data_IF_455989077723
#
_entry.id   IF_455989077723
#
_cell.length_a   1.000
_cell.length_b   1.000
_cell.length_c   1.000
_cell.angle_alpha   90.00
_cell.angle_beta   90.00
_cell.angle_gamma   90.00
#
_symmetry.space_group_name_H-M   'P 1'
#
loop_
_entity.id
_entity.type
_entity.pdbx_description
1 polymer ?
#
# COMPACT_ATOMS: atom_id res chain seq x y z
N UNK A 1 -9.62 3.37 22.59
CA UNK A 1 -9.63 4.67 21.60
C UNK A 1 -10.73 5.30 21.23
N UNK A 2 -10.81 6.93 21.20
CA UNK A 2 -11.84 7.69 20.86
C UNK A 2 -11.93 7.96 19.07
N UNK A 3 -12.44 7.52 18.47
CA UNK A 3 -13.24 7.84 17.46
C UNK A 3 -13.48 8.98 17.43
N UNK A 4 -12.83 10.23 16.56
CA UNK A 4 -13.18 11.34 16.82
C UNK A 4 -14.16 11.78 15.03
N UNK A 5 -13.99 11.43 14.27
CA UNK A 5 -14.87 11.84 13.14
C UNK A 5 -14.51 10.15 12.41
N UNK A 6 -16.19 9.92 11.77
CA UNK A 6 -15.80 9.19 10.69
C UNK A 6 -16.85 10.24 9.55
N UNK A 7 -16.04 9.83 8.51
CA UNK A 7 -16.76 9.79 6.86
C UNK A 7 -16.69 9.03 6.20
N UNK A 8 -18.04 9.13 5.74
CA UNK A 8 -18.63 8.27 4.46
C UNK A 8 -17.85 8.42 3.11
N UNK A 9 -16.90 7.57 2.76
CA UNK A 9 -15.79 7.63 1.17
C UNK A 9 -17.15 7.85 -0.18
N UNK A 10 -17.44 8.46 -0.56
CA UNK A 10 -18.13 9.05 -1.93
C UNK A 10 -17.12 8.70 -3.29
N UNK A 11 -17.85 8.99 -4.47
CA UNK A 11 -17.01 8.80 -5.71
C UNK A 11 -16.75 10.12 -5.93
N UNK A 12 -15.50 10.54 -5.59
CA UNK A 12 -14.63 11.76 -5.49
C UNK A 12 -14.57 11.89 -7.00
N UNK A 13 -14.36 11.21 -7.84
CA UNK A 13 -14.05 11.21 -9.91
C UNK A 13 -15.11 10.05 -10.11
N UNK A 14 -16.03 10.82 -10.99
CA UNK A 14 -16.43 10.12 -12.20
C UNK A 14 -16.37 8.96 -12.68
N UNK A 15 -17.46 7.85 -11.94
CA UNK A 15 -16.89 6.48 -12.92
C UNK A 15 -18.30 5.44 -13.46
N UNK A 16 -18.09 5.16 -14.74
CA UNK A 16 -19.05 4.78 -15.53
C UNK A 16 -19.40 3.55 -14.15
N UNK A 17 -20.96 3.01 -14.11
CA UNK A 17 -21.72 2.51 -13.24
C UNK A 17 -21.21 1.16 -13.58
N UNK A 18 -20.93 0.69 -15.21
CA UNK A 18 -20.30 -0.84 -15.96
C UNK A 18 -19.00 -1.22 -15.04
N UNK A 19 -18.43 0.04 -14.71
CA UNK A 19 -16.87 -0.55 -14.34
C UNK A 19 -16.98 -0.68 -12.52
N UNK A 20 -18.22 0.20 -12.09
CA UNK A 20 -18.77 -0.74 -10.29
C UNK A 20 -18.61 -1.77 -9.91
N UNK A 21 -20.06 -2.10 -11.07
CA UNK A 21 -20.35 -3.99 -10.88
C UNK A 21 -20.31 -4.16 -9.22
N UNK A 22 -21.49 -3.28 -8.56
CA UNK A 22 -21.65 -3.33 -7.49
C UNK A 22 -20.55 -3.52 -5.77
N UNK A 23 -19.58 -2.89 -6.22
CA UNK A 23 -18.95 -3.08 -5.68
C UNK A 23 -18.34 -1.40 -4.97
N UNK A 24 -19.34 -1.41 -4.17
CA UNK A 24 -19.22 0.65 -3.61
C UNK A 24 -18.42 0.11 -2.88
N UNK A 25 -17.80 -0.73 -2.41
CA UNK A 25 -16.30 -0.33 -1.51
C UNK A 25 -14.80 0.03 -2.23
N UNK A 26 -15.17 0.07 -3.37
CA UNK A 26 -14.15 0.67 -4.16
C UNK A 26 -14.39 2.49 -4.22
N UNK A 27 -15.27 3.10 -3.32
CA UNK A 27 -15.42 4.60 -2.71
C UNK A 27 -13.76 4.54 -1.88
N UNK A 28 -13.47 3.87 -0.97
CA UNK A 28 -12.46 3.70 -0.50
C UNK A 28 -11.21 3.82 -0.94
N UNK A 29 -11.16 3.23 -2.05
CA UNK A 29 -9.68 3.48 -2.49
C UNK A 29 -9.40 4.78 -3.45
N UNK A 30 -10.64 5.36 -3.97
CA UNK A 30 -10.68 6.51 -4.67
C UNK A 30 -10.48 7.56 -3.33
N UNK A 31 -11.19 7.55 -2.84
CA UNK A 31 -11.10 8.90 -1.39
C UNK A 31 -9.79 8.87 -0.58
N UNK A 32 -8.89 7.94 -0.68
CA UNK A 32 -7.20 7.93 -0.26
C UNK A 32 -6.94 9.56 -1.31
N UNK A 33 -6.61 9.82 -2.13
CA UNK A 33 -6.49 10.80 -2.72
C UNK A 33 -7.13 12.43 -2.42
N UNK A 34 -7.98 12.24 -1.57
CA UNK A 34 -9.04 13.22 -1.07
C UNK A 34 -9.24 13.65 0.14
N UNK A 35 -8.34 13.26 0.89
CA UNK A 35 -8.50 12.43 2.34
C UNK A 35 -8.71 14.75 2.98
N UNK A 36 -7.55 15.58 2.51
CA UNK A 36 -7.97 16.96 2.98
C UNK A 36 -9.57 17.56 2.96
N UNK A 37 -9.95 16.63 1.79
CA UNK A 37 -11.44 16.92 1.77
C UNK A 37 -12.26 16.47 2.48
N UNK A 38 -12.16 15.17 2.95
CA UNK A 38 -12.92 14.63 4.33
C UNK A 38 -12.49 14.92 5.59
N UNK A 39 -11.60 15.43 5.77
CA UNK A 39 -11.00 16.11 7.58
C UNK A 39 -10.06 17.41 7.02
N UNK A 40 -10.70 18.75 6.24
CA UNK A 40 -10.10 19.70 6.48
C UNK A 40 -9.19 20.44 7.38
N UNK A 41 -9.57 20.07 8.58
CA UNK A 41 -8.89 20.14 9.59
C UNK A 41 -7.50 20.15 10.20
N UNK A 42 -6.72 18.91 9.64
CA UNK A 42 -5.98 18.61 10.24
C UNK A 42 -4.89 18.86 9.36
N UNK A 43 -3.42 18.96 9.60
CA UNK A 43 -2.00 19.61 9.04
C UNK A 43 -1.45 17.95 8.20
N UNK A 44 -1.37 17.02 8.93
CA UNK A 44 -1.00 15.62 8.64
C UNK A 44 -2.03 14.89 8.27
N UNK A 45 -1.52 14.12 6.90
CA UNK A 45 -2.68 12.83 7.32
C UNK A 45 -1.71 11.82 6.95
N UNK A 46 -2.30 10.34 8.04
CA UNK A 46 -1.31 9.07 7.98
C UNK A 46 -2.69 8.56 7.35
N UNK A 47 -2.45 7.36 6.42
CA UNK A 47 -3.17 5.96 6.12
C UNK A 47 -2.93 5.17 5.96
N UNK A 48 -3.98 4.38 6.61
CA UNK A 48 -3.51 2.89 7.33
C UNK A 48 -4.62 2.07 6.84
N UNK A 49 -4.57 1.23 6.04
CA UNK A 49 -5.50 0.09 5.54
C UNK A 49 -6.38 -0.76 6.72
N UNK A 50 -7.59 -1.16 6.97
CA UNK A 50 -8.27 -2.01 7.66
C UNK A 50 -7.66 -3.27 7.91
N UNK A 51 -6.78 -3.77 7.09
CA UNK A 51 -5.95 -4.79 7.13
C UNK A 51 -4.57 -4.54 7.69
N UNK A 52 -4.03 -3.96 8.25
CA UNK A 52 -2.90 -3.30 9.00
C UNK A 52 -3.06 -3.17 10.58
N UNK A 53 -1.86 -2.99 11.22
CA UNK A 53 -2.00 -2.28 12.26
C UNK A 53 -0.80 -2.05 12.65
N UNK A 54 -0.40 -1.01 13.65
CA UNK A 54 0.66 -0.66 14.38
C UNK A 54 0.62 -1.56 15.15
N UNK A 55 2.29 -2.09 15.18
CA UNK A 55 2.89 -2.95 16.07
C UNK A 55 4.20 -2.28 16.93
N UNK A 56 4.70 -1.10 16.34
CA UNK A 56 5.40 -0.56 17.14
C UNK A 56 5.13 0.95 16.66
N UNK A 57 4.83 2.36 17.66
CA UNK A 57 4.92 3.53 17.21
C UNK A 57 5.59 4.46 17.06
N UNK A 58 7.05 3.95 16.77
CA UNK A 58 8.56 4.36 15.59
C UNK A 58 7.96 4.32 14.29
N UNK A 59 7.38 3.79 13.77
CA UNK A 59 6.34 3.82 12.56
C UNK A 59 5.35 5.04 12.22
N UNK A 60 4.84 5.46 13.06
CA UNK A 60 3.91 6.90 13.07
C UNK A 60 4.49 7.76 13.35
N UNK A 61 5.74 7.84 14.01
CA UNK A 61 6.82 8.62 14.28
C UNK A 61 7.44 8.97 12.58
N UNK A 62 8.47 8.21 11.90
CA UNK A 62 8.63 8.01 11.26
C UNK A 62 7.58 8.38 9.75
N UNK A 63 6.80 7.97 9.75
CA UNK A 63 5.82 8.65 8.58
C UNK A 63 5.43 10.54 8.82
N UNK A 64 5.24 10.61 9.95
CA UNK A 64 5.08 12.27 10.79
C UNK A 64 6.31 13.02 10.09
N UNK A 65 7.51 12.59 10.46
CA UNK A 65 8.93 12.85 10.19
C UNK A 65 9.04 12.95 8.66
N UNK A 66 8.36 11.69 8.17
CA UNK A 66 8.85 11.57 6.40
C UNK A 66 8.09 12.65 5.61
N UNK A 67 6.77 13.06 6.38
CA UNK A 67 5.76 14.06 5.27
C UNK A 67 6.02 15.46 5.70
N UNK A 68 6.75 15.07 6.85
CA UNK A 68 7.34 17.18 6.98
C UNK A 68 8.27 17.48 6.40
N UNK A 69 9.18 16.44 6.17
CA UNK A 69 10.34 16.67 5.31
C UNK A 69 10.44 16.81 3.68
N UNK A 70 9.81 15.55 3.40
CA UNK A 70 8.89 15.88 1.74
C UNK A 70 7.23 15.49 1.64
N UNK A 71 6.97 15.88 0.22
CA UNK A 71 5.52 15.88 -0.34
C UNK A 71 5.15 14.55 0.15
N UNK A 72 5.12 13.24 0.34
CA UNK A 72 4.93 12.27 0.29
C UNK A 72 5.91 11.24 1.34
N UNK A 73 5.81 10.30 2.29
CA UNK A 73 6.01 9.80 3.11
C UNK A 73 5.10 8.07 2.85
N UNK A 74 6.43 6.95 1.95
CA UNK A 74 5.24 5.80 2.21
C UNK A 74 6.72 4.86 1.81
N UNK A 75 6.21 3.28 1.59
CA UNK A 75 7.07 2.63 1.31
C UNK A 75 7.52 1.79 0.18
N UNK A 76 8.54 1.53 -0.04
CA UNK A 76 8.51 0.22 -1.24
C UNK A 76 8.59 -1.09 -0.88
N UNK A 77 7.90 -1.67 -1.63
CA UNK A 77 7.34 -3.08 -1.68
C UNK A 77 8.38 -3.90 -2.20
N UNK A 78 9.72 -3.53 -1.50
CA UNK A 78 10.90 -4.52 -1.60
C UNK A 78 11.96 -4.29 -0.13
N UNK A 79 11.58 -5.79 0.48
CA UNK A 79 12.60 -6.36 1.53
C UNK A 79 13.05 -7.63 1.05
N UNK A 80 14.19 -8.25 1.80
CA UNK A 80 15.05 -9.45 1.68
C UNK A 80 14.02 -10.34 2.07
N UNK A 81 13.92 -11.01 1.09
CA UNK A 81 13.28 -12.36 0.82
C UNK A 81 11.53 -12.20 0.53
N UNK A 82 11.40 -11.09 -0.09
CA UNK A 82 9.96 -11.00 -0.70
C UNK A 82 10.09 -11.32 -2.16
N UNK A 83 8.73 -12.18 -2.10
CA UNK A 83 8.72 -13.28 -3.60
C UNK A 83 8.31 -12.04 -4.85
N UNK A 84 9.06 -12.00 -5.76
CA UNK A 84 8.42 -11.91 -7.09
C UNK A 84 8.12 -10.15 -7.27
N UNK A 85 8.80 -9.54 -7.44
CA UNK A 85 8.37 -8.09 -8.10
C UNK A 85 7.79 -7.88 -9.19
N UNK A 86 8.48 -9.18 -10.14
CA UNK A 86 7.67 -9.32 -11.68
C UNK A 86 8.04 -10.85 -12.20
N UNK A 87 6.94 -10.51 -12.83
CA UNK A 87 6.89 -12.12 -13.87
C UNK A 87 7.61 -12.22 -15.19
N UNK A 88 8.28 -13.04 -15.36
CA UNK A 88 9.22 -13.11 -16.88
C UNK A 88 8.40 -14.15 -17.28
N UNK A 89 8.52 -14.05 -18.59
CA UNK A 89 7.60 -15.02 -19.22
C UNK A 89 8.78 -15.14 -20.38
N UNK A 90 9.40 -16.47 -20.61
CA UNK A 90 10.50 -16.96 -21.83
C UNK A 90 9.38 -16.78 -23.34
N UNK A 91 9.88 -16.28 -24.32
CA UNK A 91 9.04 -16.84 -25.53
C UNK A 91 10.48 -16.97 -26.63
N UNK A 92 10.31 -18.07 -27.17
CA UNK A 92 10.39 -18.47 -28.30
C UNK A 92 12.65 -19.15 -27.70
N UNK A 93 12.31 -19.35 -25.93
CA UNK A 93 13.52 -19.99 -25.78
C UNK A 93 14.78 -19.21 -25.47
N UNK A 94 14.34 -17.77 -26.20
CA UNK A 94 15.94 -16.82 -25.70
C UNK A 94 15.10 -15.50 -25.33
N UNK A 95 13.92 -15.56 -25.81
CA UNK A 95 13.21 -13.99 -25.75
C UNK A 95 12.72 -14.14 -23.91
N UNK A 96 12.56 -12.56 -23.23
CA UNK A 96 12.01 -12.88 -22.11
C UNK A 96 11.31 -11.26 -22.03
N UNK A 97 9.93 -11.84 -22.19
CA UNK A 97 8.75 -10.71 -21.63
C UNK A 97 8.76 -10.52 -20.02
N UNK A 98 9.18 -9.26 -19.48
CA UNK A 98 8.67 -9.04 -18.29
C UNK A 98 7.61 -8.45 -18.15
N UNK A 99 6.67 -9.12 -17.28
CA UNK A 99 5.13 -8.35 -16.69
C UNK A 99 5.22 -7.61 -15.18
N UNK A 100 5.06 -6.73 -15.07
CA UNK A 100 4.52 -6.20 -14.27
C UNK A 100 3.95 -5.85 -13.61
N UNK A 101 3.10 -5.49 -11.95
CA UNK A 101 2.29 -5.36 -12.47
C UNK A 101 1.64 -3.72 -12.88
N UNK A 102 2.54 -2.96 -12.47
CA UNK A 102 2.19 -1.91 -12.80
C UNK A 102 2.09 -1.25 -14.42
N UNK A 103 2.99 -2.32 -14.86
CA UNK A 103 3.48 -2.12 -16.63
C UNK A 103 1.96 -2.53 -17.48
N UNK A 104 1.10 -3.87 -16.83
CA UNK A 104 0.39 -4.04 -17.38
C UNK A 104 -1.45 -2.71 -17.15
N UNK A 105 -0.87 -2.87 -15.95
CA UNK A 105 -2.15 -1.45 -15.40
C UNK A 105 -1.84 -0.67 -16.12
N UNK A 106 -0.80 0.09 -16.41
CA UNK A 106 -0.59 1.50 -17.05
C UNK A 106 -1.29 1.97 -18.42
N UNK A 107 -0.66 0.46 -19.22
CA UNK A 107 -0.84 -0.01 -20.76
C UNK A 107 -2.64 0.04 -20.77
N UNK A 108 -3.25 -0.77 -19.62
CA UNK A 108 -4.82 -1.10 -19.44
C UNK A 108 -5.28 0.15 -19.43
N UNK A 109 -4.76 1.35 -18.87
CA UNK A 109 -5.17 2.70 -18.42
C UNK A 109 -5.34 3.14 -19.16
N UNK A 110 -4.67 3.40 -20.69
CA UNK A 110 -4.20 4.36 -21.13
C UNK A 110 -3.55 5.29 -21.36
N UNK A 111 -2.26 5.09 -20.05
CA UNK A 111 -0.93 5.89 -20.36
C UNK A 111 0.04 5.05 -21.25
N UNK A 112 1.09 5.99 -21.85
CA UNK A 112 2.25 5.79 -22.99
C UNK A 112 2.69 5.02 -22.36
N UNK A 113 3.53 4.16 -23.54
CA UNK A 113 4.21 3.03 -23.19
C UNK A 113 5.71 3.52 -22.85
N UNK A 114 5.95 4.96 -23.05
CA UNK A 114 7.22 5.40 -22.46
C UNK A 114 6.46 5.61 -20.70
N UNK A 115 5.93 5.94 -19.97
CA UNK A 115 5.38 5.90 -18.53
C UNK A 115 5.39 4.74 -18.55
N UNK A 116 4.35 3.23 -18.71
CA UNK A 116 4.53 2.25 -18.65
C UNK A 116 5.93 1.64 -18.29
N UNK A 117 6.90 1.69 -19.65
CA UNK A 117 8.15 0.96 -19.10
C UNK A 117 9.15 2.05 -18.00
N UNK A 118 8.90 3.35 -17.66
CA UNK A 118 8.98 3.90 -16.90
C UNK A 118 9.19 3.48 -15.01
N UNK A 119 7.75 2.81 -14.88
CA UNK A 119 7.38 2.22 -13.84
C UNK A 119 7.00 0.78 -13.70
N UNK A 120 7.98 -0.12 -14.96
CA UNK A 120 7.87 -1.43 -15.33
C UNK A 120 8.77 -2.07 -14.42
N UNK A 121 9.95 -1.43 -13.76
CA UNK A 121 10.87 -2.06 -12.61
C UNK A 121 10.98 -1.04 -11.46
N UNK A 122 10.59 -0.34 -11.67
CA UNK A 122 10.24 0.59 -10.13
C UNK A 122 9.59 -0.16 -9.21
N UNK A 123 10.50 -0.06 -8.20
CA UNK A 123 9.89 -0.98 -6.65
C UNK A 123 8.11 -0.02 -6.85
N UNK A 124 7.34 -1.42 -6.55
CA UNK A 124 6.07 -0.70 -6.35
C UNK A 124 5.75 -0.12 -5.42
N UNK A 125 4.92 0.63 -4.92
CA UNK A 125 4.70 1.42 -3.80
C UNK A 125 3.30 1.19 -2.66
N UNK A 126 3.10 0.53 -2.15
CA UNK A 126 1.85 -0.05 -1.50
C UNK A 126 1.19 1.13 -0.74
N UNK A 127 -0.14 1.61 -1.31
CA UNK A 127 -0.79 2.47 -0.75
C UNK A 127 -1.19 2.46 0.67
N UNK A 128 -1.40 0.86 0.88
CA UNK A 128 -2.15 0.90 2.02
C UNK A 128 -1.35 1.62 3.62
N UNK A 129 -0.22 2.07 3.08
CA UNK A 129 0.18 2.81 4.60
C UNK A 129 1.29 4.13 3.98
N UNK A 130 0.72 5.55 4.04
CA UNK A 130 1.48 6.55 3.85
C UNK A 130 0.65 7.29 4.74
N UNK A 131 1.73 8.81 4.51
CA UNK A 131 1.31 10.21 5.01
C UNK A 131 1.80 11.37 4.12
N UNK A 132 1.66 12.13 4.31
CA UNK A 132 1.42 13.42 3.47
C UNK A 132 1.00 14.70 4.18
N UNK A 133 1.28 16.00 3.88
CA UNK A 133 0.71 17.17 4.60
C UNK A 133 -0.44 17.50 3.33
N UNK A 134 -1.41 18.37 4.19
CA UNK A 134 -2.59 19.13 3.77
C UNK A 134 -2.03 20.31 2.10
N UNK A 135 -1.44 20.45 2.27
CA UNK A 135 -1.30 21.46 1.52
C UNK A 135 0.01 20.78 0.45
N UNK A 136 0.30 19.47 0.64
CA UNK A 136 1.44 18.78 -0.11
C UNK A 136 0.69 19.30 -1.73
N UNK A 137 1.77 19.19 -2.69
CA UNK A 137 1.51 19.28 -3.87
C UNK A 137 1.22 17.27 -4.79
N UNK A 138 1.32 16.47 -3.83
CA UNK A 138 0.89 14.76 -3.99
C UNK A 138 -0.36 15.03 -4.08
N UNK A 139 -1.36 15.51 -3.36
CA UNK A 139 -2.61 15.38 -3.79
C UNK A 139 -2.86 15.43 -4.97
N UNK A 140 -2.70 16.86 -5.73
CA UNK A 140 -2.75 17.27 -7.05
C UNK A 140 -2.52 16.19 -7.83
N UNK A 141 -1.21 16.03 -8.11
CA UNK A 141 -0.55 14.77 -8.80
C UNK A 141 -1.13 13.49 -8.88
N UNK A 142 -1.31 13.36 -7.67
CA UNK A 142 -2.05 11.73 -7.68
C UNK A 142 -4.11 11.88 -7.82
N UNK A 143 -4.12 12.90 -7.60
CA UNK A 143 -5.70 13.11 -7.96
C UNK A 143 -6.09 13.01 -9.80
N UNK A 144 -4.82 13.96 -10.53
CA UNK A 144 -4.69 13.99 -12.02
C UNK A 144 -4.47 12.47 -12.33
N UNK A 145 -3.47 11.88 -12.02
CA UNK A 145 -3.35 10.38 -12.64
C UNK A 145 -4.23 9.49 -12.16
N UNK A 146 -4.89 9.44 -10.93
CA UNK A 146 -5.77 8.95 -10.35
C UNK A 146 -6.69 9.08 -11.92
N UNK A 147 -7.76 10.03 -12.22
CA UNK A 147 -8.25 10.72 -13.16
C UNK A 147 -7.90 10.15 -14.62
N UNK A 148 -6.82 10.49 -14.58
CA UNK A 148 -6.55 9.15 -16.18
C UNK A 148 -6.63 7.90 -15.83
N UNK A 149 -6.11 7.06 -14.70
CA UNK A 149 -6.23 5.99 -14.70
C UNK A 149 -7.53 5.40 -15.12
N UNK A 150 -8.24 6.15 -14.14
CA UNK A 150 -9.91 5.71 -13.67
C UNK A 150 -10.53 6.15 -15.37
N UNK A 151 -10.27 6.52 -16.08
CA UNK A 151 -10.86 7.16 -17.82
C UNK A 151 -10.70 5.93 -18.64
N UNK A 152 -9.96 4.88 -18.69
CA UNK A 152 -9.94 3.65 -19.43
C UNK A 152 -9.66 2.69 -18.37
N UNK A 153 -8.98 2.41 -17.55
CA UNK A 153 -8.45 1.48 -17.00
C UNK A 153 -9.71 1.05 -16.05
N UNK A 154 -9.54 0.00 -15.20
CA UNK A 154 -10.08 -0.94 -13.98
C UNK A 154 -10.13 0.31 -12.49
N UNK A 155 -11.03 0.36 -11.81
CA UNK A 155 -10.96 1.51 -10.58
C UNK A 155 -10.37 0.27 -9.59
N UNK A 156 -10.09 -1.00 -9.10
CA UNK A 156 -9.43 -1.10 -8.13
C UNK A 156 -7.86 -1.63 -8.57
N UNK A 157 -7.38 -0.71 -7.58
CA UNK A 157 -6.06 -0.38 -7.81
C UNK A 157 -5.24 0.65 -8.60
N UNK A 158 -6.02 1.18 -9.11
CA UNK A 158 -5.94 1.81 -9.87
C UNK A 158 -5.23 3.68 -9.06
N UNK A 159 -5.70 3.92 -7.85
CA UNK A 159 -5.03 4.53 -6.79
C UNK A 159 -3.85 4.40 -6.38
N UNK A 160 -3.33 3.08 -6.15
CA UNK A 160 -1.44 2.91 -6.54
C UNK A 160 -1.16 3.09 -7.71
N UNK A 161 -1.62 2.72 -9.08
CA UNK A 161 -1.07 2.90 -10.10
C UNK A 161 -0.50 4.47 -10.08
N UNK A 162 -2.00 5.41 -10.12
CA UNK A 162 -1.34 6.92 -10.01
C UNK A 162 0.02 7.43 -9.21
N UNK A 163 -0.06 6.98 -7.86
CA UNK A 163 0.67 7.43 -6.47
C UNK A 163 2.19 6.71 -7.15
N UNK A 164 2.59 5.34 -7.78
CA UNK A 164 3.50 4.94 -8.74
C UNK A 164 3.69 6.18 -10.02
N UNK A 165 3.16 6.30 -10.41
CA UNK A 165 3.22 7.29 -11.59
C UNK A 165 3.74 8.63 -10.90
N UNK A 166 2.80 9.48 -10.02
CA UNK A 166 3.43 10.72 -9.42
C UNK A 166 4.99 10.60 -8.84
N UNK A 167 4.76 9.71 -8.47
CA UNK A 167 6.32 9.41 -7.96
C UNK A 167 7.64 9.00 -8.88
N UNK A 168 7.27 8.00 -9.81
CA UNK A 168 8.39 7.76 -10.74
C UNK A 168 8.33 8.26 -11.70
N UNK A 169 7.72 9.39 -11.95
CA UNK A 169 7.38 9.73 -13.88
C UNK A 169 7.53 11.41 -13.03
N UNK A 170 6.11 11.61 -12.23
CA UNK A 170 6.17 13.05 -12.46
C UNK A 170 7.47 13.63 -11.43
N UNK A 171 8.01 12.80 -10.46
CA UNK A 171 8.84 13.30 -9.82
C UNK A 171 8.48 14.11 -8.04
N UNK A 172 7.57 13.32 -7.46
CA UNK A 172 6.55 13.95 -6.79
C UNK A 172 7.91 13.48 -5.03
N UNK A 173 8.12 14.74 -4.73
CA UNK A 173 9.24 14.55 -3.73
C UNK A 173 8.88 13.80 -2.68
N UNK A 174 9.66 12.82 -1.94
CA UNK A 174 9.04 11.13 -1.78
C UNK A 174 10.22 10.97 -0.51
N UNK A 175 10.26 10.56 0.42
CA UNK A 175 10.44 10.04 1.68
C UNK A 175 10.12 8.67 1.20
N UNK A 176 11.26 7.91 1.40
CA UNK A 176 11.40 6.03 1.72
C UNK A 176 11.70 5.59 2.77
N UNK A 177 10.43 5.34 3.44
CA UNK A 177 10.99 4.77 4.69
C UNK A 177 10.88 2.78 4.82
N UNK A 178 11.45 2.74 5.69
CA UNK A 178 12.11 1.49 5.90
C UNK A 178 10.82 0.31 5.75
N UNK A 179 11.07 -1.01 5.08
CA UNK A 179 10.00 -1.36 5.01
C UNK A 179 9.08 -2.21 6.17
N UNK A 180 9.81 -2.22 7.58
CA UNK A 180 9.12 -1.87 8.78
C UNK A 180 7.89 -1.25 9.10
N UNK A 181 7.79 -0.07 8.20
CA UNK A 181 6.73 1.26 8.17
C UNK A 181 5.77 0.30 7.61
N UNK A 182 5.52 -0.70 6.98
CA UNK A 182 4.81 -1.42 6.02
C UNK A 182 5.08 -3.00 5.48
N UNK A 183 4.62 -3.80 6.34
CA UNK A 183 5.47 -4.89 6.23
C UNK A 183 4.13 -5.68 5.16
N UNK A 184 4.28 -6.18 4.18
CA UNK A 184 3.32 -6.74 3.88
C UNK A 184 3.45 -8.11 4.07
N UNK A 185 2.62 -9.20 4.94
CA UNK A 185 2.97 -10.79 4.99
C UNK A 185 2.73 -11.19 4.15
N UNK A 186 1.89 -10.96 2.94
CA UNK A 186 1.55 -12.05 1.74
C UNK A 186 2.89 -12.05 1.31
N UNK A 187 3.80 -11.46 0.91
CA UNK A 187 5.31 -11.44 0.25
C UNK A 187 5.81 -12.11 1.21
N UNK A 188 6.21 -11.95 2.57
CA UNK A 188 7.00 -12.55 3.91
C UNK A 188 6.33 -12.91 4.96
N UNK A 189 6.11 -13.68 5.72
CA UNK A 189 5.42 -13.60 6.86
C UNK A 189 6.57 -13.60 7.76
N UNK A 190 5.95 -12.34 8.78
CA UNK A 190 6.96 -11.85 9.64
C UNK A 190 7.18 -13.17 10.53
N UNK A 191 8.11 -13.05 11.51
CA UNK A 191 8.23 -13.86 12.77
C UNK A 191 7.78 -12.62 14.13
N UNK A 192 7.28 -13.77 15.08
CA UNK A 192 7.05 -13.17 16.66
C UNK A 192 8.18 -13.42 17.33
N UNK A 193 8.53 -12.42 17.98
CA UNK A 193 9.36 -12.52 19.32
C UNK A 193 8.74 -12.67 20.79
N UNK A 194 8.29 -14.01 21.00
CA UNK A 194 7.92 -14.28 22.37
C UNK A 194 8.26 -13.77 23.55
N UNK A 195 9.73 -13.20 23.57
CA UNK A 195 10.12 -12.48 24.47
C UNK A 195 9.75 -11.03 24.91
N UNK A 196 9.52 -10.13 23.70
CA UNK A 196 9.50 -9.15 23.26
C UNK A 196 7.66 -8.83 23.21
N UNK A 197 6.81 -10.21 23.18
CA UNK A 197 5.84 -10.01 22.31
C UNK A 197 5.39 -9.00 21.53
N UNK A 198 6.69 -9.08 19.94
CA UNK A 198 6.24 -8.37 18.91
C UNK A 198 6.38 -8.69 17.57
N UNK A 199 5.72 -8.53 16.46
CA UNK A 199 6.27 -9.07 15.31
C UNK A 199 7.72 -8.49 15.28
N UNK A 200 8.73 -9.31 14.23
CA UNK A 200 9.75 -8.70 14.03
C UNK A 200 10.02 -9.23 12.37
N UNK A 201 10.85 -8.82 11.19
CA UNK A 201 11.35 -9.14 10.89
C UNK A 201 12.13 -10.66 10.24
N UNK A 202 11.69 -12.01 9.69
CA UNK A 202 12.14 -12.80 9.46
C UNK A 202 13.43 -13.09 8.90
N UNK A 203 14.23 -12.09 8.78
CA UNK A 203 15.73 -12.35 8.28
C UNK A 203 16.80 -11.31 9.76
N UNK A 204 17.58 -11.76 9.78
CA UNK A 204 18.61 -10.69 11.11
C UNK A 204 18.95 -9.46 10.10
N UNK A 205 18.47 -8.54 10.97
CA UNK A 205 19.17 -8.80 12.52
C UNK A 205 17.55 -8.78 13.19
N UNK A 206 16.46 -9.12 12.36
CA UNK A 206 15.18 -9.28 13.04
C UNK A 206 14.60 -7.98 13.78
N UNK A 207 14.87 -7.29 13.19
CA UNK A 207 14.22 -5.33 13.10
C UNK A 207 12.92 -5.82 13.18
N UNK A 208 12.29 -4.74 14.36
CA UNK A 208 10.68 -5.06 14.77
C UNK A 208 10.20 -4.42 13.80
N UNK A 209 9.30 -5.15 13.57
CA UNK A 209 7.61 -4.42 12.38
C UNK A 209 7.20 -3.43 13.07
N UNK A 210 6.92 -2.38 12.56
CA UNK A 210 6.34 -0.99 13.15
C UNK A 210 5.28 -1.14 12.58
N UNK A 211 4.54 -1.98 11.47
CA UNK A 211 3.18 -1.56 10.88
C UNK A 211 3.27 -3.42 9.74
N UNK A 212 2.69 -3.93 10.49
CA UNK A 212 1.99 -4.85 9.55
C UNK A 212 0.79 -5.02 9.10
N UNK A 213 1.04 -5.22 7.62
CA UNK A 213 -0.46 -5.28 6.85
C UNK A 213 -0.35 -6.60 5.76
N UNK A 214 -1.67 -7.00 5.83
CA UNK A 214 -1.98 -8.73 5.78
C UNK A 214 -2.68 -8.21 4.17
N UNK A 215 -2.03 -7.22 3.26
CA UNK A 215 -2.37 -6.95 2.04
C UNK A 215 -2.24 -8.03 1.09
N UNK A 216 -3.17 -8.61 0.34
CA UNK A 216 -3.02 -9.60 -1.11
C UNK A 216 -3.93 -10.81 -0.54
N UNK A 217 -4.96 -10.32 0.60
CA UNK A 217 -6.22 -11.32 1.16
C UNK A 217 -5.63 -12.70 1.88
N UNK A 218 -4.54 -12.59 2.56
CA UNK A 218 -3.54 -13.67 3.25
C UNK A 218 -4.97 -13.74 4.36
N UNK A 219 -5.69 -13.26 4.76
CA UNK A 219 -6.54 -13.05 5.82
C UNK A 219 -7.85 -14.05 5.87
N UNK A 220 -7.72 -14.78 4.17
CA UNK A 220 -8.83 -15.43 3.43
C UNK A 220 -8.14 -17.11 3.79
N UNK A 221 -6.89 -16.98 4.13
CA UNK A 221 -6.08 -18.24 4.07
C UNK A 221 -6.30 -18.57 5.48
N UNK A 222 -6.93 -19.75 5.78
CA UNK A 222 -7.27 -20.30 7.34
C UNK A 222 -5.94 -20.64 8.02
N UNK A 223 -4.88 -20.44 7.54
CA UNK A 223 -3.87 -20.64 8.42
C UNK A 223 -2.66 -19.79 8.11
N UNK A 224 -2.74 -18.96 8.96
CA UNK A 224 -1.49 -18.12 8.95
C UNK A 224 -0.54 -18.38 9.74
N UNK A 225 0.87 -19.13 9.88
CA UNK A 225 1.88 -19.49 11.18
C UNK A 225 2.57 -18.07 11.08
N UNK A 226 2.12 -17.25 12.33
CA UNK A 226 2.56 -16.04 12.45
C UNK A 226 3.81 -16.51 14.05
N UNK A 227 3.99 -17.31 14.02
CA UNK A 227 5.32 -17.53 14.95
C UNK A 227 5.94 -18.74 14.71
N UNK A 228 7.69 -18.48 15.46
CA UNK A 228 8.86 -19.33 15.62
C UNK A 228 8.57 -21.07 15.51
N UNK A 229 8.80 -21.60 14.57
CA UNK A 229 8.88 -23.08 14.99
C UNK A 229 7.93 -23.78 15.47
N UNK A 230 6.68 -23.26 15.85
CA UNK A 230 5.79 -24.08 16.56
C UNK A 230 4.57 -23.47 15.45
N UNK A 231 3.86 -24.87 14.53
CA UNK A 231 2.62 -24.61 14.03
C UNK A 231 1.77 -23.53 14.46
N UNK A 232 1.33 -22.99 15.08
CA UNK A 232 0.40 -21.77 15.71
C UNK A 232 -0.65 -21.47 14.83
N UNK A 233 -1.70 -22.15 14.46
CA UNK A 233 -2.52 -21.99 13.59
C UNK A 233 -3.59 -20.91 14.03
N UNK A 234 -3.56 -19.97 13.66
CA UNK A 234 -4.28 -19.14 13.81
C UNK A 234 -5.96 -19.06 13.50
N UNK A 235 -6.20 -20.00 14.05
CA UNK A 235 -8.07 -20.79 13.35
C UNK A 235 -8.52 -19.34 13.28
N UNK A 236 -8.84 -17.94 13.49
CA UNK A 236 -9.58 -17.00 12.83
C UNK A 236 -8.75 -15.96 12.74
N UNK A 237 -8.92 -15.03 12.08
CA UNK A 237 -8.19 -13.74 11.45
C UNK A 237 -8.23 -12.89 12.65
N UNK A 238 -7.33 -12.73 13.64
CA UNK A 238 -6.87 -11.82 14.33
C UNK A 238 -7.88 -11.50 15.25
N UNK A 239 -8.81 -12.22 15.65
CA UNK A 239 -10.06 -12.04 16.43
C UNK A 239 -9.05 -11.74 18.07
N UNK A 240 -8.13 -12.77 18.20
CA UNK A 240 -7.07 -12.50 19.63
C UNK A 240 -6.39 -11.15 19.89
N UNK A 241 -6.00 -10.66 18.42
CA UNK A 241 -5.38 -8.72 18.76
C UNK A 241 -6.01 -8.13 19.18
N UNK A 242 -7.58 -8.21 18.67
CA UNK A 242 -7.83 -6.58 19.27
C UNK A 242 -9.03 -6.94 20.39
N UNK A 243 -8.70 -7.88 20.89
CA UNK A 243 -9.50 -8.09 22.43
C UNK A 243 -8.73 -7.51 23.41
N UNK A 244 -6.91 -6.85 23.71
CA UNK A 244 -6.51 -6.78 24.96
C UNK A 244 -6.00 -5.07 24.32
N UNK A 245 -7.33 -4.31 24.86
CA UNK A 245 -7.16 -2.64 25.00
C UNK A 245 -8.29 -2.16 25.54
#
# INVERSE_FOLDING_TARGET
SKVKEIKKAEWDIEVPSSKIKNREWLKSQISRAFLPKYFPNYENYIWIDSDAWVNDWVAIDLLIKGCEQKSLAITQTIAPGYKDVGKVKWFLGSFAIVKTQNFKHAIRSGFDYKIARKIAFAPHLNIGVFSMKRNSEGWNLWQKNLKKALSKGRIFGSEGLAINISVYVDGLDTEFLPNSCNWIASHLLPKYDENNSVFVEPNLPNNKIGILHLAGGIYNEQNIDLRDDKNIKIKEPFKGLFTQG
#
